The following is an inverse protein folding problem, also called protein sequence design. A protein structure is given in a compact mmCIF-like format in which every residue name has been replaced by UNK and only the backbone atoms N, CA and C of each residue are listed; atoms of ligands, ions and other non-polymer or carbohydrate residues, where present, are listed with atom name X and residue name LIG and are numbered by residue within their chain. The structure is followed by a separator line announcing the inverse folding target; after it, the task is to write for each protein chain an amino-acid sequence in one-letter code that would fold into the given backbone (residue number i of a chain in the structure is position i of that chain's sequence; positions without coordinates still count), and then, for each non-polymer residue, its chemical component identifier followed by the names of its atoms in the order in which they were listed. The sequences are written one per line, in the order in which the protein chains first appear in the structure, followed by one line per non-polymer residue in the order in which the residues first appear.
data_IF_679193735456
#
_entry.id   IF_679193735456
#
_cell.length_a   1.000
_cell.length_b   1.000
_cell.length_c   1.000
_cell.angle_alpha   90.00
_cell.angle_beta   90.00
_cell.angle_gamma   90.00
#
_symmetry.space_group_name_H-M   'P 1'
#
loop_
_entity.id
_entity.type
_entity.pdbx_description
1 polymer ?
#
# COMPACT_ATOMS: atom_id res chain seq x y z
N UNK A 1 -45.52 40.79 25.64
CA UNK A 1 -44.08 40.48 24.71
C UNK A 1 -43.45 40.06 25.23
N UNK A 2 -42.95 38.57 25.51
CA UNK A 2 -42.23 38.19 26.65
C UNK A 2 -41.73 36.67 26.03
N UNK A 3 -41.93 36.18 24.86
CA UNK A 3 -42.08 34.77 24.80
C UNK A 3 -40.50 34.52 23.66
N UNK A 4 -40.03 35.79 22.77
CA UNK A 4 -39.44 35.63 21.75
C UNK A 4 -37.69 35.38 21.94
N UNK A 5 -37.03 35.51 23.75
CA UNK A 5 -35.77 35.98 23.54
C UNK A 5 -35.17 34.99 23.98
N UNK A 6 -36.08 33.63 24.57
CA UNK A 6 -35.15 32.08 24.55
C UNK A 6 -34.88 31.07 23.85
N UNK A 7 -35.10 30.99 22.75
CA UNK A 7 -34.75 29.99 21.67
C UNK A 7 -33.78 30.09 21.09
N UNK A 8 -33.13 31.63 20.85
CA UNK A 8 -32.18 31.77 19.85
C UNK A 8 -30.56 31.53 20.56
N UNK A 9 -30.46 31.46 21.91
CA UNK A 9 -29.34 30.70 22.47
C UNK A 9 -28.86 29.52 22.43
N UNK A 10 -29.60 29.05 22.20
CA UNK A 10 -30.05 27.52 22.52
C UNK A 10 -29.08 26.30 21.02
N UNK A 11 -29.53 27.16 20.07
CA UNK A 11 -29.01 26.85 18.19
C UNK A 11 -27.48 27.65 18.66
N UNK A 12 -26.99 28.93 19.10
CA UNK A 12 -25.65 29.37 18.97
C UNK A 12 -24.65 28.52 19.60
N UNK A 13 -25.02 27.51 20.85
CA UNK A 13 -24.11 26.89 21.36
C UNK A 13 -23.98 25.34 20.65
N UNK A 14 -25.39 25.34 20.07
CA UNK A 14 -24.93 23.61 19.18
C UNK A 14 -23.76 24.17 17.93
N UNK A 15 -23.60 25.05 17.56
CA UNK A 15 -22.79 25.58 15.77
C UNK A 15 -21.57 26.04 16.37
N UNK A 16 -21.10 25.81 17.60
CA UNK A 16 -19.30 26.33 18.20
C UNK A 16 -18.80 25.01 18.39
N UNK A 17 -19.63 23.64 18.78
CA UNK A 17 -18.91 22.52 18.57
C UNK A 17 -18.32 21.56 17.14
N UNK A 18 -18.47 22.39 16.03
CA UNK A 18 -17.55 21.71 15.32
C UNK A 18 -16.20 22.02 15.74
N UNK A 19 -15.82 21.21 16.56
CA UNK A 19 -14.22 20.61 16.95
C UNK A 19 -13.75 20.62 14.79
N UNK A 20 -12.78 21.67 14.59
CA UNK A 20 -12.08 21.17 13.88
C UNK A 20 -11.07 20.12 14.38
N UNK A 21 -11.66 19.00 13.99
CA UNK A 21 -10.65 17.64 14.39
C UNK A 21 -9.51 18.17 13.38
N UNK A 22 -7.77 18.28 14.51
CA UNK A 22 -7.31 18.47 14.18
C UNK A 22 -6.66 17.22 12.63
N UNK A 23 -6.63 17.74 11.19
CA UNK A 23 -6.77 17.11 10.31
C UNK A 23 -5.51 15.98 10.37
N UNK A 24 -5.83 14.84 10.66
CA UNK A 24 -4.87 13.52 11.06
C UNK A 24 -3.67 13.49 10.38
N UNK A 25 -2.73 13.73 10.34
CA UNK A 25 -1.35 14.55 9.72
C UNK A 25 -1.52 12.92 9.35
N UNK A 26 -0.79 13.19 7.84
CA UNK A 26 -0.66 11.89 6.99
C UNK A 26 1.03 11.01 8.21
N UNK A 27 0.75 10.02 7.79
CA UNK A 27 1.92 9.19 8.72
C UNK A 27 2.54 9.40 7.19
N UNK A 28 3.92 8.99 7.25
CA UNK A 28 5.19 8.99 6.18
C UNK A 28 5.47 7.40 6.30
N UNK A 29 5.49 6.99 5.31
CA UNK A 29 5.84 5.70 4.55
C UNK A 29 7.07 5.58 4.53
N UNK A 30 7.88 5.20 5.02
CA UNK A 30 9.68 4.61 4.75
C UNK A 30 9.60 3.85 3.61
N UNK A 31 10.28 3.93 2.35
CA UNK A 31 10.50 2.57 1.79
C UNK A 31 12.08 2.73 1.26
N UNK A 32 12.85 1.56 1.49
CA UNK A 32 14.34 1.12 1.01
C UNK A 32 14.10 -0.10 0.43
N UNK A 33 14.98 0.06 -0.45
CA UNK A 33 15.30 -1.47 -1.12
C UNK A 33 17.21 -1.83 -0.95
N UNK A 34 17.18 -3.06 -1.48
CA UNK A 34 18.78 -3.34 -1.12
C UNK A 34 19.09 -3.30 -2.73
N UNK A 35 20.20 -3.31 -2.26
CA UNK A 35 21.10 -3.75 -3.74
C UNK A 35 21.50 -4.76 -4.51
N UNK A 36 21.70 -4.67 -5.48
CA UNK A 36 21.68 -6.54 -6.60
C UNK A 36 22.67 -6.05 -7.21
N UNK A 37 23.47 -6.94 -7.66
CA UNK A 37 24.51 -7.39 -8.81
C UNK A 37 24.49 -8.64 -9.41
N UNK A 38 23.90 -8.56 -10.93
CA UNK A 38 24.29 -9.89 -11.86
C UNK A 38 25.11 -9.84 -12.58
N UNK A 39 26.11 -10.98 -12.65
CA UNK A 39 26.99 -10.92 -14.14
C UNK A 39 26.28 -11.86 -15.10
N UNK A 40 27.19 -11.69 -15.84
CA UNK A 40 27.05 -13.00 -17.03
C UNK A 40 26.24 -13.19 -17.53
N UNK A 41 24.86 -12.44 -17.69
CA UNK A 41 23.33 -12.91 -17.85
C UNK A 41 23.89 -13.13 -19.62
N UNK A 42 23.67 -14.31 -19.96
CA UNK A 42 23.79 -14.87 -21.22
C UNK A 42 24.57 -15.37 -21.80
N UNK A 43 25.54 -14.95 -21.03
CA UNK A 43 27.66 -15.33 -21.60
C UNK A 43 28.19 -16.90 -21.45
N UNK A 44 27.99 -17.30 -22.90
CA UNK A 44 28.65 -18.35 -22.72
C UNK A 44 29.86 -18.96 -22.35
N UNK A 45 30.38 -17.70 -21.89
CA UNK A 45 31.83 -18.12 -21.04
C UNK A 45 33.04 -17.48 -22.85
N UNK A 46 32.79 -17.31 -23.74
CA UNK A 46 33.31 -17.17 -24.70
C UNK A 46 33.98 -15.37 -24.89
N UNK A 47 33.17 -14.63 -23.77
CA UNK A 47 32.86 -13.39 -24.11
C UNK A 47 33.66 -12.20 -23.12
N UNK A 48 33.67 -11.10 -22.85
CA UNK A 48 34.82 -10.45 -21.67
C UNK A 48 33.81 -10.54 -20.49
N UNK A 49 34.65 -11.13 -19.15
CA UNK A 49 34.45 -11.36 -18.18
C UNK A 49 33.26 -10.61 -17.23
N UNK A 50 32.74 -10.47 -16.56
CA UNK A 50 32.18 -9.02 -15.78
C UNK A 50 30.75 -8.44 -17.08
N UNK A 51 31.08 -8.80 -17.86
CA UNK A 51 30.16 -8.11 -19.26
C UNK A 51 28.63 -8.60 -19.03
N UNK A 52 27.50 -7.66 -20.03
CA UNK A 52 26.45 -8.06 -19.60
C UNK A 52 25.80 -8.07 -18.24
N UNK A 53 26.13 -7.10 -16.91
CA UNK A 53 25.88 -7.73 -16.04
C UNK A 53 24.73 -6.03 -15.50
N UNK A 54 23.99 -6.24 -15.05
CA UNK A 54 23.01 -5.53 -14.14
C UNK A 54 22.96 -5.80 -12.93
N UNK A 55 23.51 -3.81 -12.71
CA UNK A 55 23.55 -3.37 -11.07
C UNK A 55 22.19 -2.68 -10.96
N UNK A 56 21.88 -2.93 -9.37
CA UNK A 56 20.54 -2.24 -8.89
C UNK A 56 21.31 -1.55 -7.57
N UNK A 57 21.32 -0.55 -7.74
CA UNK A 57 21.82 0.12 -6.49
C UNK A 57 20.53 0.21 -5.54
N UNK A 58 20.84 0.30 -4.33
CA UNK A 58 20.13 0.52 -2.93
C UNK A 58 19.73 1.94 -3.12
N UNK A 59 18.11 2.17 -2.99
CA UNK A 59 17.28 3.03 -3.00
C UNK A 59 16.96 3.60 -1.52
N UNK A 60 16.18 4.55 -1.02
CA UNK A 60 15.45 4.74 -0.39
C UNK A 60 14.71 6.13 -0.76
N UNK A 61 13.34 6.23 -0.58
CA UNK A 61 12.36 7.27 0.01
C UNK A 61 11.44 7.16 0.52
N UNK A 62 10.75 8.52 0.96
CA UNK A 62 9.55 8.54 2.09
C UNK A 62 8.67 9.08 1.49
N UNK A 63 7.12 8.72 1.27
CA UNK A 63 5.71 8.99 0.88
C UNK A 63 5.25 9.68 2.12
N UNK A 64 4.41 10.41 1.91
CA UNK A 64 3.73 10.91 3.26
C UNK A 64 1.90 10.57 2.56
N UNK A 65 1.26 10.00 3.14
CA UNK A 65 0.12 9.27 2.85
C UNK A 65 -0.90 9.63 3.95
N UNK A 66 -2.30 10.16 3.12
CA UNK A 66 -3.78 10.15 4.19
C UNK A 66 -4.31 9.10 3.57
N UNK A 67 -4.38 7.91 4.36
CA UNK A 67 -5.25 6.50 4.15
C UNK A 67 -4.71 5.71 2.81
N UNK A 68 -6.34 5.08 2.67
CA UNK A 68 -6.14 4.44 1.24
C UNK A 68 -4.99 5.17 0.15
N UNK A 69 -4.61 4.49 -1.15
CA UNK A 69 -4.29 4.80 -1.90
C UNK A 69 -3.35 4.42 -2.92
N UNK A 70 -2.95 4.52 -4.23
CA UNK A 70 -1.57 4.19 -4.63
C UNK A 70 -0.86 5.11 -5.52
N UNK A 71 0.86 4.62 -5.34
CA UNK A 71 1.52 5.61 -6.08
C UNK A 71 2.77 4.61 -6.66
N UNK A 72 3.67 5.41 -7.32
CA UNK A 72 4.71 4.81 -7.94
C UNK A 72 6.10 4.88 -6.98
N UNK A 73 7.15 4.45 -6.67
CA UNK A 73 8.13 4.92 -6.29
C UNK A 73 9.38 3.96 -6.86
N UNK A 74 10.23 4.62 -6.73
CA UNK A 74 11.70 4.15 -7.39
C UNK A 74 12.28 2.81 -6.26
N UNK A 75 12.65 1.91 -6.98
CA UNK A 75 13.14 0.88 -6.36
C UNK A 75 14.73 0.86 -6.21
N UNK A 76 15.18 1.32 -7.33
CA UNK A 76 16.72 0.77 -7.78
C UNK A 76 17.08 1.60 -9.02
N UNK A 77 18.16 2.01 -8.87
CA UNK A 77 18.97 3.22 -10.36
C UNK A 77 19.11 1.80 -10.96
N UNK A 78 19.09 1.37 -11.74
CA UNK A 78 19.74 0.54 -12.53
C UNK A 78 20.85 0.73 -13.71
N UNK A 79 21.76 -0.28 -13.88
CA UNK A 79 22.84 0.41 -14.62
C UNK A 79 23.45 -1.39 -15.03
N UNK A 80 22.79 -0.90 -16.59
CA UNK A 80 23.40 -2.28 -17.71
C UNK A 80 24.46 -2.38 -18.27
N UNK A 81 25.93 -2.69 -17.98
CA UNK A 81 27.07 -2.99 -18.95
C UNK A 81 27.09 -4.36 -19.77
N UNK A 82 27.37 -3.45 -21.21
CA UNK A 82 27.16 -4.68 -22.41
C UNK A 82 28.38 -4.45 -22.81
N UNK A 83 28.62 -5.72 -23.50
CA UNK A 83 30.07 -5.77 -24.46
C UNK A 83 29.60 -6.78 -25.49
N UNK A 84 31.13 -7.82 -26.14
CA UNK A 84 30.97 -8.66 -26.66
C UNK A 84 30.94 -9.91 -25.63
N UNK A 85 30.00 -10.91 -26.16
CA UNK A 85 29.58 -11.64 -25.36
C UNK A 85 30.12 -13.24 -25.44
N UNK A 86 30.30 -13.20 -26.99
CA UNK A 86 30.97 -14.52 -27.22
C UNK A 86 30.61 -14.52 -28.70
N UNK A 87 31.20 -15.42 -30.11
CA UNK A 87 30.24 -15.66 -30.53
C UNK A 87 29.26 -16.78 -30.68
N UNK A 88 28.58 -16.89 -31.11
CA UNK A 88 27.03 -17.48 -30.89
C UNK A 88 26.27 -17.79 -29.35
N UNK A 89 25.98 -16.35 -28.95
CA UNK A 89 26.00 -15.95 -27.50
C UNK A 89 24.22 -15.56 -27.81
N UNK A 90 23.71 -15.11 -29.05
CA UNK A 90 22.70 -14.61 -29.32
C UNK A 90 21.68 -15.09 -29.04
N UNK A 91 21.11 -15.03 -28.48
CA UNK A 91 19.59 -15.92 -28.07
C UNK A 91 18.69 -14.79 -26.75
N UNK A 92 18.09 -15.72 -26.41
CA UNK A 92 16.79 -15.44 -24.81
C UNK A 92 17.37 -15.59 -23.73
N UNK A 93 17.82 -15.39 -22.42
CA UNK A 93 18.04 -16.27 -21.32
C UNK A 93 17.13 -15.61 -20.08
N UNK A 94 16.72 -16.50 -19.48
CA UNK A 94 15.86 -16.27 -18.23
C UNK A 94 17.01 -15.98 -16.88
N UNK A 95 16.60 -14.98 -16.33
CA UNK A 95 17.60 -15.12 -15.20
C UNK A 95 16.39 -14.27 -13.72
N UNK A 96 16.41 -14.79 -12.38
CA UNK A 96 15.91 -14.89 -11.38
C UNK A 96 17.12 -14.08 -10.09
N UNK A 97 16.28 -13.00 -9.83
CA UNK A 97 17.13 -12.60 -8.36
C UNK A 97 16.22 -12.40 -7.67
N UNK A 98 16.73 -11.76 -6.28
CA UNK A 98 15.82 -11.26 -5.17
C UNK A 98 16.73 -10.28 -4.34
N UNK A 99 15.80 -9.15 -4.09
CA UNK A 99 16.37 -7.80 -3.14
C UNK A 99 15.45 -7.89 -2.06
N UNK A 100 15.86 -7.71 -0.94
CA UNK A 100 15.32 -7.24 0.14
C UNK A 100 14.27 -5.73 0.12
N UNK A 101 13.02 -5.72 0.56
CA UNK A 101 12.19 -4.50 0.25
C UNK A 101 12.05 -4.00 1.77
N UNK A 102 12.43 -2.79 2.49
CA UNK A 102 11.74 -2.63 3.69
C UNK A 102 11.02 -1.23 4.05
N UNK A 103 9.55 -1.48 4.45
CA UNK A 103 8.87 -0.73 4.65
C UNK A 103 8.10 -0.22 6.24
N UNK A 104 8.38 0.55 6.50
CA UNK A 104 8.46 1.30 7.86
C UNK A 104 9.50 0.67 8.84
N UNK A 105 10.16 -0.42 8.62
CA UNK A 105 11.17 -1.47 9.61
C UNK A 105 10.59 -2.57 9.34
N UNK A 106 9.60 -2.96 8.56
CA UNK A 106 9.34 -4.49 7.97
C UNK A 106 10.01 -4.77 7.22
N UNK A 107 11.49 -5.76 6.76
CA UNK A 107 11.94 -6.24 5.84
C UNK A 107 11.32 -7.59 5.13
N UNK A 108 11.00 -7.35 3.57
CA UNK A 108 10.81 -8.75 3.04
C UNK A 108 11.46 -8.91 2.15
N UNK A 109 11.65 -10.07 1.59
CA UNK A 109 12.71 -9.98 0.50
C UNK A 109 11.49 -10.65 -0.90
N UNK A 110 11.73 -9.50 -2.31
CA UNK A 110 11.12 -9.05 -3.16
C UNK A 110 12.05 -10.12 -4.08
N UNK A 111 11.20 -11.61 -4.79
CA UNK A 111 11.90 -11.86 -5.77
C UNK A 111 11.19 -11.80 -7.21
N UNK A 112 12.12 -11.58 -8.43
CA UNK A 112 12.24 -11.10 -9.13
C UNK A 112 12.94 -12.19 -10.38
N UNK A 113 11.96 -11.84 -11.75
CA UNK A 113 12.30 -12.44 -12.97
C UNK A 113 12.50 -11.48 -14.08
N UNK A 114 13.58 -11.84 -14.89
CA UNK A 114 14.06 -11.12 -15.64
C UNK A 114 14.21 -11.84 -17.07
N UNK A 115 14.56 -11.20 -18.35
CA UNK A 115 15.11 -11.43 -19.50
C UNK A 115 16.14 -11.10 -19.97
N UNK A 116 17.43 -11.78 -20.72
CA UNK A 116 17.96 -10.96 -21.17
C UNK A 116 18.06 -11.43 -22.97
N UNK A 117 17.70 -10.75 -23.86
CA UNK A 117 18.03 -10.69 -25.14
C UNK A 117 19.08 -10.32 -25.71
N UNK A 118 20.09 -11.26 -25.83
CA UNK A 118 20.95 -11.31 -26.60
C UNK A 118 21.30 -10.90 -27.82
N UNK A 119 21.83 -9.74 -28.82
CA UNK A 119 21.69 -9.67 -30.17
C UNK A 119 23.04 -9.29 -30.66
N UNK A 120 23.41 -9.19 -32.29
CA UNK A 120 24.64 -9.25 -32.68
C UNK A 120 24.97 -7.87 -32.48
N UNK A 121 23.63 -6.31 -32.90
CA UNK A 121 24.62 -5.36 -31.90
C UNK A 121 23.45 -4.97 -31.01
N UNK A 122 22.77 -5.17 -30.66
CA UNK A 122 22.18 -4.54 -29.01
C UNK A 122 21.86 -5.82 -28.22
N UNK A 123 21.77 -6.07 -27.00
CA UNK A 123 21.41 -6.11 -25.77
C UNK A 123 20.64 -5.92 -25.01
N UNK A 124 19.53 -6.78 -24.75
CA UNK A 124 18.05 -5.72 -23.99
C UNK A 124 18.20 -6.75 -22.86
N UNK A 125 17.94 -5.45 -21.15
CA UNK A 125 17.34 -6.77 -20.65
C UNK A 125 16.25 -6.29 -19.96
N UNK A 126 15.56 -7.43 -19.86
CA UNK A 126 13.82 -7.07 -19.41
C UNK A 126 13.63 -7.59 -18.16
N UNK A 127 13.60 -6.57 -17.15
CA UNK A 127 12.63 -6.49 -15.67
C UNK A 127 11.23 -7.27 -16.11
N UNK A 128 10.94 -8.42 -15.37
CA UNK A 128 8.93 -8.65 -15.86
C UNK A 128 8.56 -8.26 -14.55
N UNK A 129 6.99 -8.07 -14.53
CA UNK A 129 6.48 -8.29 -13.27
C UNK A 129 6.93 -8.68 -12.33
N UNK A 130 6.62 -8.62 -10.99
CA UNK A 130 6.59 -9.48 -9.95
C UNK A 130 5.62 -10.21 -9.81
N UNK A 131 5.53 -11.17 -8.45
CA UNK A 131 4.67 -11.77 -7.89
C UNK A 131 4.10 -10.50 -6.68
N UNK A 132 2.68 -9.75 -6.73
CA UNK A 132 3.06 -8.47 -5.74
C UNK A 132 3.50 -9.26 -4.11
N UNK A 133 3.92 -8.23 -3.48
CA UNK A 133 4.68 -8.59 -2.34
C UNK A 133 3.50 -7.55 -1.09
N UNK A 134 3.01 -7.99 -0.13
CA UNK A 134 2.35 -7.83 1.13
C UNK A 134 2.99 -7.27 2.19
N UNK A 135 2.72 -6.46 2.82
CA UNK A 135 2.94 -5.81 4.06
C UNK A 135 1.57 -5.35 4.63
N UNK A 136 1.64 -6.27 6.11
CA UNK A 136 0.50 -6.22 6.88
C UNK A 136 0.51 -5.14 8.20
N UNK A 137 0.60 -4.45 8.24
CA UNK A 137 0.75 -3.75 9.60
C UNK A 137 -0.24 -3.38 10.52
N UNK A 138 -1.41 -4.58 10.50
CA UNK A 138 -2.76 -4.72 11.32
C UNK A 138 -3.70 -3.34 10.42
N UNK A 139 -3.44 -2.13 10.70
CA UNK A 139 -4.43 -0.96 10.77
C UNK A 139 -4.32 -0.54 8.92
N UNK A 140 -3.05 -1.30 8.43
CA UNK A 140 -3.23 -0.85 6.81
C UNK A 140 -2.28 -1.97 6.11
N UNK A 141 -2.25 -2.34 4.89
CA UNK A 141 -1.40 -3.43 4.54
C UNK A 141 -1.10 -1.86 3.31
N UNK A 142 0.26 -2.68 2.72
CA UNK A 142 0.89 -2.07 1.64
C UNK A 142 1.16 -3.62 0.44
N UNK A 143 0.71 -3.31 -0.51
CA UNK A 143 1.00 -4.30 -1.64
C UNK A 143 1.84 -3.82 -2.77
N UNK A 144 2.88 -4.43 -3.26
CA UNK A 144 4.51 -3.78 -3.84
C UNK A 144 4.24 -4.48 -4.88
N UNK A 145 4.11 -3.87 -6.18
CA UNK A 145 3.90 -4.83 -7.28
C UNK A 145 5.47 -3.93 -8.21
N UNK A 146 6.52 -4.84 -8.41
CA UNK A 146 7.61 -4.03 -9.46
C UNK A 146 6.46 -4.05 -11.37
N UNK A 147 7.09 -2.83 -11.70
CA UNK A 147 6.51 -2.33 -12.88
C UNK A 147 7.87 -2.69 -14.16
N UNK A 148 7.28 -3.55 -15.18
CA UNK A 148 7.89 -3.89 -15.78
C UNK A 148 8.93 -3.30 -16.65
N UNK A 149 10.30 -3.62 -16.46
CA UNK A 149 11.68 -1.95 -17.35
C UNK A 149 12.43 -2.86 -18.35
N UNK A 150 12.97 -1.96 -19.42
CA UNK A 150 13.43 -2.93 -20.15
C UNK A 150 14.94 -1.56 -20.45
N UNK A 151 15.85 -2.01 -20.32
CA UNK A 151 17.60 -1.88 -20.82
C UNK A 151 17.78 -1.81 -22.13
N UNK A 152 18.03 -0.89 -23.08
CA UNK A 152 18.99 -1.13 -24.34
C UNK A 152 20.08 -0.54 -24.38
N UNK A 153 21.24 -1.56 -24.68
CA UNK A 153 22.41 -1.66 -24.43
C UNK A 153 22.97 -2.03 -26.10
N UNK A 154 23.31 -0.55 -26.88
CA UNK A 154 23.88 -0.78 -28.36
C UNK A 154 25.28 -0.83 -28.35
N UNK A 155 26.00 -1.65 -28.47
CA UNK A 155 27.07 -1.83 -28.78
C UNK A 155 27.95 -2.02 -26.92
N UNK A 156 29.05 -2.08 -26.83
CA UNK A 156 29.76 -2.10 -25.54
C UNK A 156 29.40 -0.61 -24.93
N UNK A 157 29.11 -0.32 -23.78
CA UNK A 157 29.07 0.66 -22.68
C UNK A 157 27.83 0.19 -21.66
N UNK A 158 27.90 1.18 -20.78
CA UNK A 158 27.49 1.28 -19.74
C UNK A 158 25.40 2.19 -19.95
N UNK A 159 24.31 1.52 -19.61
CA UNK A 159 23.34 2.07 -19.84
C UNK A 159 22.10 2.11 -18.80
N UNK A 160 21.46 3.42 -18.73
CA UNK A 160 20.96 3.36 -17.16
C UNK A 160 19.24 3.64 -17.14
N UNK A 161 18.53 3.30 -16.40
CA UNK A 161 17.03 3.47 -15.98
C UNK A 161 17.26 3.05 -14.80
N UNK A 162 14.97 2.86 -14.38
CA UNK A 162 15.14 2.84 -13.10
C UNK A 162 14.05 1.82 -12.58
N UNK A 163 14.82 0.64 -11.73
CA UNK A 163 13.44 -0.38 -11.25
C UNK A 163 12.73 0.32 -10.63
N UNK A 164 10.83 -0.01 -11.05
CA UNK A 164 10.23 0.90 -9.74
C UNK A 164 8.86 0.15 -9.70
N UNK A 165 8.33 0.44 -8.74
CA UNK A 165 7.20 -0.35 -8.11
C UNK A 165 6.24 0.56 -7.98
N UNK A 166 4.71 -0.54 -8.32
CA UNK A 166 3.43 0.13 -7.60
C UNK A 166 3.52 -0.15 -6.12
N UNK A 167 2.79 0.76 -5.56
CA UNK A 167 2.54 0.20 -4.25
C UNK A 167 1.10 1.07 -3.60
N UNK A 168 0.36 -0.26 -3.47
CA UNK A 168 -0.82 -0.03 -2.84
C UNK A 168 -1.33 -0.31 -1.43
N UNK A 169 -1.67 1.10 -0.80
CA UNK A 169 -1.92 0.56 0.64
C UNK A 169 -3.46 0.92 0.79
N UNK A 170 -4.09 0.22 1.57
CA UNK A 170 -5.09 -0.54 1.77
C UNK A 170 -5.40 -0.41 3.59
N UNK A 171 -5.58 0.56 3.95
CA UNK A 171 -6.73 1.18 5.30
C UNK A 171 -7.56 -0.48 5.36
N UNK A 172 -7.74 -0.95 6.76
CA UNK A 172 -9.27 -1.88 6.98
C UNK A 172 -9.86 -0.56 7.55
N UNK A 173 -10.93 0.00 6.27
CA UNK A 173 -11.92 0.36 6.73
C UNK A 173 -13.36 -0.39 6.13
N UNK A 174 -13.08 -1.29 6.73
CA UNK A 174 -14.26 -1.80 7.55
C UNK A 174 -14.13 -2.09 8.72
N UNK A 175 -15.13 -1.10 10.17
CA UNK A 175 -14.88 -1.94 11.02
C UNK A 175 -16.01 -3.21 11.07
N UNK A 176 -15.21 -4.24 11.52
CA UNK A 176 -16.08 -5.98 11.31
C UNK A 176 -17.06 -4.96 12.35
N UNK A 177 -18.23 -5.23 11.83
CA UNK A 177 -19.69 -4.19 12.38
C UNK A 177 -19.69 -4.72 13.77
N UNK A 178 -19.07 -3.63 14.85
CA UNK A 178 -19.05 -4.10 16.36
C UNK A 178 -20.75 -4.37 16.75
N UNK A 179 -20.76 -5.65 17.10
CA UNK A 179 -22.34 -5.85 17.38
C UNK A 179 -22.78 -4.67 18.28
N UNK A 180 -23.77 -4.32 17.80
CA UNK A 180 -23.90 -2.97 18.42
C UNK A 180 -24.53 -3.26 19.83
N UNK A 181 -23.78 -2.95 20.98
CA UNK A 181 -24.13 -3.04 22.07
C UNK A 181 -25.91 -3.60 22.50
N UNK A 182 -25.92 -4.76 23.26
CA UNK A 182 -27.50 -5.02 23.06
C UNK A 182 -28.16 -3.40 24.10
N UNK A 183 -27.29 -3.07 24.54
CA UNK A 183 -27.95 -1.78 25.22
C UNK A 183 -29.16 -0.64 24.69
N UNK A 184 -28.88 -0.36 23.66
CA UNK A 184 -29.74 0.42 22.54
C UNK A 184 -31.08 0.00 22.29
N UNK A 185 -31.49 -1.71 22.49
CA UNK A 185 -32.39 -2.03 22.41
C UNK A 185 -33.06 -2.27 23.29
N UNK A 186 -32.35 -2.54 24.92
CA UNK A 186 -32.54 -2.24 26.04
C UNK A 186 -33.19 -1.69 26.89
N UNK A 187 -32.61 0.08 26.25
CA UNK A 187 -33.27 1.44 26.53
C UNK A 187 -34.44 1.79 26.17
N UNK A 188 -34.88 0.87 24.84
CA UNK A 188 -36.10 0.98 23.88
C UNK A 188 -37.33 -0.34 24.75
N UNK A 189 -36.79 -0.74 25.18
CA UNK A 189 -37.65 -1.98 25.91
C UNK A 189 -37.93 -1.80 27.37
N UNK A 190 -37.03 -1.00 27.97
CA UNK A 190 -37.15 -0.55 29.09
C UNK A 190 -38.63 0.72 29.54
N UNK A 191 -38.26 1.83 28.71
CA UNK A 191 -39.23 2.83 28.34
C UNK A 191 -40.70 2.22 28.24
N UNK A 192 -41.00 1.05 27.00
CA UNK A 192 -41.88 0.38 26.87
C UNK A 192 -42.82 -0.68 27.85
N UNK A 193 -42.01 -0.80 28.40
CA UNK A 193 -42.30 -1.78 30.08
C UNK A 193 -43.00 -0.22 31.01
N UNK A 194 -42.25 0.28 31.25
CA UNK A 194 -42.58 1.53 33.02
C UNK A 194 -44.47 2.34 31.90
N UNK A 195 -44.43 2.61 31.01
CA UNK A 195 -46.07 2.93 30.32
C UNK A 195 -46.69 1.68 30.40
N UNK A 196 -46.77 0.59 29.74
CA UNK A 196 -47.52 -0.58 30.15
C UNK A 196 -47.92 -0.69 31.56
N UNK A 197 -46.72 -0.54 32.44
CA UNK A 197 -47.01 -0.82 34.01
C UNK A 197 -47.72 0.97 34.87
N UNK A 198 -48.11 1.96 34.69
CA UNK A 198 -48.76 2.78 34.55
C UNK A 198 -50.27 3.09 34.26
N UNK A 199 -50.34 2.32 32.54
CA UNK A 199 -51.69 1.68 32.10
C UNK A 199 -52.52 1.26 33.02
N UNK A 200 -51.79 0.22 33.17
CA UNK A 200 -52.95 -0.96 34.32
C UNK A 200 -52.64 -0.27 35.77
N UNK A 201 -51.89 0.29 36.35
CA UNK A 201 -52.25 0.82 37.42
C UNK A 201 -53.95 2.08 37.71
N UNK A 202 -54.10 2.51 36.34
CA UNK A 202 -55.28 3.39 36.11
C UNK A 202 -56.75 2.21 35.97
N UNK A 203 -56.13 1.03 35.69
CA UNK A 203 -57.66 0.41 35.49
C UNK A 203 -58.03 -0.28 36.59
N UNK A 204 -57.24 -0.69 37.22
CA UNK A 204 -57.62 -1.56 38.82
C UNK A 204 -58.17 -0.52 39.62
N UNK A 205 -57.72 1.28 39.86
CA UNK A 205 -58.19 1.66 40.83
C UNK A 205 -59.40 2.42 40.54
N UNK A 206 -60.16 1.72 39.14
CA UNK A 206 -61.53 2.53 38.87
C UNK A 206 -62.86 0.99 39.29
N UNK A 207 -62.85 -0.18 39.96
CA UNK A 207 -63.18 -0.93 40.11
C UNK A 207 -63.23 -1.37 41.52
N UNK A 208 -63.74 -0.56 41.89
CA UNK A 208 -64.22 -0.61 43.52
C UNK A 208 -65.28 0.10 44.10
N UNK A 209 -66.14 0.96 42.56
CA UNK A 209 -67.78 1.38 43.43
C UNK A 209 -68.47 0.49 42.87
N UNK A 210 -69.22 -0.76 43.72
CA UNK A 210 -70.60 -0.95 43.88
C UNK A 210 -70.02 -2.17 44.74
#
# INVERSE_FOLDING_TARGET
MRFLTKVTLGLAALLISITIAPATKADSITISSGGFSLSDLGNNGGGVPGMDSLLGTAASAGQTINGSGSFVALLNPLTFTTAFTGHGSEGTYNFNFAQDVTIDGVTQTLNIAGTIDIGTFVDTVHILSSDPLTFNFGTFSVDVNVLPTSIEGIGPGEFSDFLKAQFVIRTETEPTATPEPATLSLLGLGLAGVAAKLRQRRKSSHSQVT
#
